data_IF_064166673621
#
_entry.id   IF_064166673621
#
_cell.length_a   1.000
_cell.length_b   1.000
_cell.length_c   1.000
_cell.angle_alpha   90.00
_cell.angle_beta   90.00
_cell.angle_gamma   90.00
#
_symmetry.space_group_name_H-M   'P 1'
#
loop_
_entity.id
_entity.type
_entity.pdbx_description
1 polymer ?
#
# COMPACT_ATOMS: atom_id res chain seq x y z
N UNK A 1 -10.38 10.01 -5.92
CA UNK A 1 -10.36 8.48 -6.48
C UNK A 1 -10.59 7.36 -5.64
N UNK A 2 -11.19 6.51 -5.57
CA UNK A 2 -11.55 5.07 -5.07
C UNK A 2 -10.32 4.59 -5.15
N UNK A 3 -10.27 3.65 -4.44
CA UNK A 3 -8.89 2.08 -4.28
C UNK A 3 -9.10 1.36 -5.25
N UNK A 4 -10.43 1.39 -5.75
CA UNK A 4 -10.82 0.15 -6.47
C UNK A 4 -10.01 0.87 -8.56
N UNK A 5 -9.87 2.41 -8.40
CA UNK A 5 -9.62 2.69 -9.09
C UNK A 5 -8.14 3.13 -9.43
N UNK A 6 -7.65 3.82 -8.07
CA UNK A 6 -6.10 3.45 -8.02
C UNK A 6 -5.20 1.78 -8.77
N UNK A 7 -5.81 0.56 -7.67
CA UNK A 7 -5.65 -0.24 -8.04
C UNK A 7 -5.71 -0.99 -9.57
N UNK A 8 -6.75 -0.75 -10.39
CA UNK A 8 -6.62 -0.44 -11.45
C UNK A 8 -5.71 0.38 -12.34
N UNK A 9 -5.34 1.31 -12.11
CA UNK A 9 -4.00 2.26 -12.79
C UNK A 9 -2.79 1.70 -12.82
N UNK A 10 -2.71 0.94 -11.47
CA UNK A 10 -1.44 -0.14 -11.38
C UNK A 10 -1.13 -0.75 -11.49
N UNK A 11 -2.31 -1.68 -12.21
CA UNK A 11 -2.65 -2.83 -12.69
C UNK A 11 -2.02 -2.71 -14.02
N UNK A 12 -2.52 -1.91 -14.61
CA UNK A 12 -2.31 -1.51 -15.88
C UNK A 12 -1.06 -1.33 -17.08
N UNK A 13 -0.42 -0.86 -15.77
CA UNK A 13 0.77 0.01 -15.89
C UNK A 13 2.14 -1.01 -15.96
N UNK A 14 1.82 -1.86 -14.65
CA UNK A 14 2.72 -3.05 -14.52
C UNK A 14 2.51 -4.08 -15.13
N UNK A 15 1.23 -4.20 -16.01
CA UNK A 15 1.27 -4.75 -17.12
C UNK A 15 1.78 -4.74 -18.21
N UNK A 16 1.76 -3.43 -18.69
CA UNK A 16 2.58 -2.94 -19.60
C UNK A 16 3.97 -3.32 -19.20
N UNK A 17 5.00 -3.17 -18.27
CA UNK A 17 6.12 -3.69 -17.84
C UNK A 17 6.64 -1.90 -17.38
N UNK A 18 6.01 -0.79 -17.23
CA UNK A 18 6.12 0.09 -16.93
C UNK A 18 6.28 0.40 -15.12
N UNK A 19 7.46 -0.20 -14.81
CA UNK A 19 7.54 -0.55 -13.25
C UNK A 19 7.46 1.15 -12.83
N UNK A 20 8.12 1.65 -13.41
CA UNK A 20 8.34 3.07 -13.12
C UNK A 20 7.03 4.23 -12.56
N UNK A 21 6.55 3.92 -13.75
CA UNK A 21 5.25 4.78 -13.86
C UNK A 21 3.76 3.90 -12.67
N UNK A 22 3.98 2.48 -12.91
CA UNK A 22 3.43 2.23 -11.81
C UNK A 22 3.70 2.52 -10.01
N UNK A 23 4.89 3.07 -10.06
CA UNK A 23 5.92 3.13 -8.86
C UNK A 23 5.25 4.69 -8.81
N UNK A 24 5.07 5.68 -9.61
CA UNK A 24 4.81 7.21 -9.63
C UNK A 24 3.39 7.04 -9.05
N UNK A 25 2.62 6.22 -9.42
CA UNK A 25 0.62 6.11 -9.33
C UNK A 25 0.92 5.72 -7.97
N UNK A 26 1.75 4.93 -7.44
CA UNK A 26 1.56 4.44 -6.03
C UNK A 26 2.02 5.38 -5.02
N UNK A 27 3.18 6.48 -5.01
CA UNK A 27 3.30 7.35 -4.54
C UNK A 27 2.06 8.26 -4.27
N UNK A 28 1.43 8.55 -5.44
CA UNK A 28 0.48 9.09 -5.16
C UNK A 28 -0.68 8.81 -4.64
N UNK A 29 -0.84 7.83 -4.57
CA UNK A 29 -1.97 6.79 -3.94
C UNK A 29 -1.51 7.01 -2.26
N UNK A 30 -0.09 6.95 -2.16
CA UNK A 30 0.56 6.75 -0.43
C UNK A 30 0.26 8.38 0.17
N UNK A 31 0.80 9.61 -0.56
CA UNK A 31 0.37 10.56 -1.00
C UNK A 31 -1.27 11.11 -0.24
N UNK A 32 -2.13 10.11 -0.89
CA UNK A 32 -3.59 10.58 -0.84
C UNK A 32 -3.88 9.72 0.18
N UNK A 33 -3.14 8.76 1.00
CA UNK A 33 -3.47 8.39 1.90
C UNK A 33 -4.55 6.74 1.65
N UNK A 34 -4.86 6.33 0.97
CA UNK A 34 -5.17 5.27 0.17
C UNK A 34 -4.55 3.96 0.37
N UNK A 35 -5.11 3.11 1.49
CA UNK A 35 -5.19 1.40 1.10
C UNK A 35 -4.87 0.73 0.18
N UNK A 36 -3.58 0.44 0.08
CA UNK A 36 -3.27 -1.03 -0.81
C UNK A 36 -3.77 -2.07 -1.01
N UNK A 37 -4.67 -2.41 -1.89
CA UNK A 37 -5.06 -3.63 -1.80
C UNK A 37 -3.87 -4.79 -2.59
N UNK A 38 -3.63 -6.17 -1.89
CA UNK A 38 -2.82 -7.08 -1.77
C UNK A 38 -2.79 -7.36 -2.94
N UNK A 39 -3.87 -7.71 -4.14
CA UNK A 39 -3.35 -7.75 -5.85
C UNK A 39 -2.75 -6.63 -6.20
N UNK A 40 -2.50 -5.02 -5.79
CA UNK A 40 -1.92 -3.94 -6.31
C UNK A 40 -0.37 -4.27 -5.88
N UNK A 41 -0.60 -4.60 -4.71
CA UNK A 41 1.33 -4.83 -3.95
C UNK A 41 2.10 -5.68 -5.21
N UNK A 42 1.18 -7.02 -5.13
CA UNK A 42 2.09 -8.12 -5.65
C UNK A 42 2.07 -7.80 -7.25
N UNK A 43 1.70 -7.22 -8.06
CA UNK A 43 1.24 -6.63 -9.20
C UNK A 43 2.85 -5.37 -9.38
N UNK A 44 3.12 -4.94 -8.62
CA UNK A 44 3.79 -3.97 -8.52
C UNK A 44 5.30 -4.59 -7.94
N UNK A 45 5.48 -6.07 -7.28
CA UNK A 45 6.90 -6.56 -6.85
C UNK A 45 6.98 -7.23 -8.03
N UNK A 46 6.15 -7.47 -8.90
CA UNK A 46 6.02 -8.35 -9.92
C UNK A 46 7.21 -7.51 -11.44
N UNK A 47 6.81 -6.29 -11.48
CA UNK A 47 7.07 -5.30 -12.12
C UNK A 47 8.27 -5.20 -11.87
N UNK A 48 8.45 -4.36 -10.49
CA UNK A 48 10.34 -4.39 -10.29
C UNK A 48 11.32 -5.43 -10.13
N UNK A 49 10.68 -6.76 -10.10
CA UNK A 49 11.60 -7.76 -10.33
C UNK A 49 12.11 -8.15 -11.78
N UNK A 50 10.80 -7.82 -12.82
CA UNK A 50 10.68 -7.71 -14.12
C UNK A 50 11.85 -6.59 -14.29
N UNK A 51 11.49 -5.43 -14.03
CA UNK A 51 12.39 -3.88 -14.22
C UNK A 51 13.87 -3.70 -13.34
N UNK A 52 14.23 -4.85 -12.77
CA UNK A 52 15.74 -4.52 -11.67
C UNK A 52 15.72 -3.68 -10.67
N UNK A 53 14.42 -3.46 -9.91
CA UNK A 53 14.14 -2.33 -9.34
C UNK A 53 14.22 -3.10 -7.88
N UNK A 54 15.13 -3.89 -6.90
CA UNK A 54 14.93 -4.15 -6.09
C UNK A 54 14.73 -3.74 -4.68
N UNK A 55 15.33 -2.23 -4.27
CA UNK A 55 15.11 -1.31 -4.07
C UNK A 55 13.83 -0.77 -3.39
N UNK A 56 12.88 -0.42 -4.50
CA UNK A 56 11.53 0.02 -4.62
C UNK A 56 10.63 -1.14 -4.45
N UNK A 57 11.06 -2.35 -4.81
CA UNK A 57 10.52 -3.88 -4.75
C UNK A 57 10.32 -3.71 -3.35
N UNK A 58 11.29 -3.88 -2.84
CA UNK A 58 11.91 -3.60 -0.83
C UNK A 58 10.66 -2.67 0.07
N UNK A 59 10.81 -1.60 -0.80
CA UNK A 59 9.96 -0.28 -0.08
C UNK A 59 8.53 -0.42 -0.21
N UNK A 60 7.58 -0.94 -1.16
CA UNK A 60 6.13 -1.76 -1.54
C UNK A 60 6.07 -2.48 -0.42
N UNK A 61 7.31 -4.01 -0.20
CA UNK A 61 6.78 -4.58 0.32
C UNK A 61 6.96 -4.15 1.91
N UNK A 62 7.68 -3.31 2.41
CA UNK A 62 7.64 -2.82 3.55
C UNK A 62 6.25 -2.09 4.19
N UNK A 63 5.90 -1.09 2.74
CA UNK A 63 4.20 -0.52 3.48
C UNK A 63 3.34 -1.56 2.87
N UNK A 64 3.47 -2.75 2.34
CA UNK A 64 2.32 -3.77 2.20
C UNK A 64 2.35 -4.31 3.24
N UNK A 65 3.18 -4.68 3.82
CA UNK A 65 3.60 -5.14 5.41
C UNK A 65 2.68 -4.11 6.61
N UNK A 66 2.96 -2.52 6.51
CA UNK A 66 2.41 -1.94 7.32
C UNK A 66 1.29 -1.65 7.53
N UNK A 67 1.03 -1.82 6.11
CA UNK A 67 -0.86 -1.67 5.96
C UNK A 67 -1.67 -2.62 6.42
N UNK A 68 -0.86 -4.30 5.77
CA UNK A 68 -1.55 -5.41 6.69
C UNK A 68 -1.62 -5.49 8.39
N UNK A 69 -0.95 -5.16 8.99
CA UNK A 69 -0.88 -5.14 10.40
C UNK A 69 -1.79 -3.61 10.78
N UNK A 70 -1.66 -2.67 9.98
CA UNK A 70 -3.10 -1.43 10.38
C UNK A 70 -4.62 -2.37 10.42
N UNK A 71 -4.72 -3.18 9.08
CA UNK A 71 -5.82 -3.51 8.81
C UNK A 71 -6.09 -4.87 9.22
N UNK A 72 -5.30 -5.73 10.15
CA UNK A 72 -5.49 -6.59 10.94
C UNK A 72 -5.32 -6.51 12.42
N UNK A 73 -5.35 -5.20 12.65
CA UNK A 73 -5.46 -4.62 13.68
C UNK A 73 -6.77 -4.69 14.51
N UNK A 74 -7.52 -5.30 15.45
CA UNK A 74 -8.68 -5.63 15.74
C UNK A 74 -9.23 -4.76 16.99
N UNK A 75 -8.67 -3.30 16.69
CA UNK A 75 -8.28 -2.16 17.53
C UNK A 75 -9.27 -0.96 16.60
N UNK A 76 -10.54 -1.29 16.50
CA UNK A 76 -11.12 -0.22 16.66
C UNK A 76 -10.93 0.37 17.59
N UNK A 77 -9.96 1.64 17.57
CA UNK A 77 -9.66 2.66 18.75
C UNK A 77 -10.52 3.30 19.13
N UNK A 78 -11.67 2.24 19.89
CA UNK A 78 -13.25 3.28 21.10
C UNK A 78 -12.11 3.84 21.63
N UNK A 79 -12.42 5.22 21.95
CA UNK A 79 -12.01 6.09 23.39
C UNK A 79 -12.02 5.61 24.67
N UNK A 80 -12.58 4.32 24.96
CA UNK A 80 -12.48 3.27 25.81
C UNK A 80 -10.53 3.53 26.34
N UNK A 81 -9.96 3.35 25.55
CA UNK A 81 -8.62 2.65 25.97
C UNK A 81 -7.88 3.91 26.44
N UNK A 82 -8.30 5.33 25.74
CA UNK A 82 -7.51 6.60 26.64
C UNK A 82 -8.18 6.93 27.34
N UNK A 83 -9.55 6.61 27.64
CA UNK A 83 -10.25 6.73 29.40
C UNK A 83 -9.92 6.19 30.84
N UNK A 84 -9.48 4.76 30.55
CA UNK A 84 -7.88 4.11 31.45
C UNK A 84 -7.05 5.02 31.31
N UNK A 85 -6.38 5.85 30.58
CA UNK A 85 -4.99 6.11 31.08
C UNK A 85 -5.21 7.39 31.85
N UNK A 86 -6.11 8.05 31.96
CA UNK A 86 -6.68 8.94 32.42
C UNK A 86 -6.84 9.00 34.03
N UNK A 87 -7.23 8.05 34.36
CA UNK A 87 -8.33 7.74 35.53
C UNK A 87 -7.20 6.49 36.40
N UNK A 88 -6.32 6.84 36.51
CA UNK A 88 -5.38 6.28 37.94
C UNK A 88 -4.12 6.85 37.93
#
# INVERSE_FOLDING_TARGET
MDVVAWSSLISAYTFQGKARTALNIFEQMEKANVSLDGITSLGILKACSHAGLPDEAQNVGRLHQAYDVIRKMPVKVTAKAWGLAFVF
#
